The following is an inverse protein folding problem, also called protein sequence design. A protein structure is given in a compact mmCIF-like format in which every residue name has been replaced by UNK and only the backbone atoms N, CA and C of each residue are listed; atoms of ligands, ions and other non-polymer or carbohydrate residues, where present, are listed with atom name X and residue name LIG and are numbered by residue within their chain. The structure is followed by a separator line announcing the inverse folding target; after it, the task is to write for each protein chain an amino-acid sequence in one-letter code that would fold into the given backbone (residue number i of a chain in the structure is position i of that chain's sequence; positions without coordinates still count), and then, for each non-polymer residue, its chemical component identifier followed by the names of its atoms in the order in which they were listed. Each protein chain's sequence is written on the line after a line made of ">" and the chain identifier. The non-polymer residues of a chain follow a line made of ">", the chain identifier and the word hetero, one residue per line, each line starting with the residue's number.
data_IF_608502216771
#
_entry.id   IF_608502216771
#
_cell.length_a   1.000
_cell.length_b   1.000
_cell.length_c   1.000
_cell.angle_alpha   90.00
_cell.angle_beta   90.00
_cell.angle_gamma   90.00
#
_symmetry.space_group_name_H-M   'P 1'
#
loop_
_entity.id
_entity.type
_entity.pdbx_description
1 polymer ?
#
# COMPACT_ATOMS: atom_id res chain seq x y z
N UNK A 1 5.81 8.96 -5.70
CA UNK A 1 5.95 8.01 -4.27
C UNK A 1 6.09 6.65 -4.16
N UNK A 2 5.44 5.83 -5.10
CA UNK A 2 5.62 4.38 -4.58
C UNK A 2 7.39 4.20 -5.32
N UNK A 3 7.25 4.95 -6.48
CA UNK A 3 8.72 4.19 -7.42
C UNK A 3 9.89 4.73 -6.35
N UNK A 4 9.99 6.02 -5.86
CA UNK A 4 11.10 6.56 -5.32
C UNK A 4 11.04 6.04 -3.79
N UNK A 5 10.01 5.26 -2.94
CA UNK A 5 10.21 4.75 -1.71
C UNK A 5 10.50 3.21 -1.69
N UNK A 6 9.95 2.56 -3.05
CA UNK A 6 9.93 1.20 -3.49
C UNK A 6 10.79 1.13 -4.86
N UNK A 7 11.65 0.57 -4.84
CA UNK A 7 12.50 0.22 -5.99
C UNK A 7 11.66 -0.71 -7.06
N UNK A 8 11.03 -1.79 -6.57
CA UNK A 8 10.52 -2.66 -7.29
C UNK A 8 9.24 -2.43 -7.82
N UNK A 9 8.76 -1.00 -7.63
CA UNK A 9 7.57 -0.92 -8.73
C UNK A 9 8.04 -0.20 -10.16
N UNK A 10 9.66 -0.64 -10.48
CA UNK A 10 9.67 0.10 -11.61
C UNK A 10 9.57 -1.49 -12.08
N UNK A 11 10.62 -2.74 -11.62
CA UNK A 11 10.07 -4.11 -12.00
C UNK A 11 8.52 -4.65 -11.94
N UNK A 12 8.13 -4.67 -10.71
CA UNK A 12 6.56 -4.53 -10.92
C UNK A 12 5.34 -3.79 -10.30
N UNK A 13 5.36 -2.45 -11.46
CA UNK A 13 4.15 -1.50 -11.04
C UNK A 13 3.07 -1.74 -10.75
N UNK A 14 2.67 -0.72 -9.85
CA UNK A 14 1.17 -0.68 -8.78
C UNK A 14 -0.10 -1.58 -9.66
N UNK A 15 -0.30 -0.79 -10.66
CA UNK A 15 -1.45 -1.49 -11.13
C UNK A 15 -1.37 -2.60 -11.30
N UNK A 16 -0.19 -3.32 -11.80
CA UNK A 16 -0.20 -5.02 -12.20
C UNK A 16 -0.08 -5.95 -10.78
N UNK A 17 0.80 -5.14 -9.95
CA UNK A 17 0.17 -5.38 -8.31
C UNK A 17 -0.96 -5.63 -7.66
N UNK A 18 -1.98 -4.48 -8.10
CA UNK A 18 -3.07 -4.66 -7.59
C UNK A 18 -4.34 -5.25 -8.37
N UNK A 19 -4.04 -5.70 -9.98
CA UNK A 19 -4.11 -6.55 -10.67
C UNK A 19 -4.24 -8.25 -10.05
N UNK A 20 -3.17 -8.25 -10.01
CA UNK A 20 -2.56 -9.59 -9.15
C UNK A 20 -3.79 -9.49 -7.60
N UNK A 21 -3.65 -8.58 -7.01
CA UNK A 21 -4.16 -8.95 -5.80
C UNK A 21 -6.48 -9.32 -5.98
N UNK A 22 -6.33 -8.68 -7.03
CA UNK A 22 -7.88 -8.95 -7.31
C UNK A 22 -8.07 -10.20 -7.57
N UNK A 23 -6.89 -10.86 -8.63
CA UNK A 23 -7.60 -12.10 -8.91
C UNK A 23 -7.01 -13.44 -8.12
N UNK A 24 -6.03 -12.78 -6.53
CA UNK A 24 -5.39 -14.03 -6.05
C UNK A 24 -7.23 -14.56 -5.23
N UNK A 25 -7.03 -15.86 -5.19
CA UNK A 25 -7.77 -16.67 -4.42
C UNK A 25 -7.90 -16.27 -3.34
N UNK A 26 -8.62 -15.90 -2.41
CA UNK A 26 -8.84 -14.94 -1.39
C UNK A 26 -10.22 -15.90 -0.52
N UNK A 27 -9.82 -16.93 0.67
CA UNK A 27 -10.53 -17.39 0.95
C UNK A 27 -12.17 -16.43 1.74
N UNK A 28 -12.93 -17.11 2.00
CA UNK A 28 -13.88 -16.38 2.01
C UNK A 28 -13.66 -15.19 3.49
N UNK A 29 -12.87 -15.74 4.52
CA UNK A 29 -12.50 -15.67 6.18
C UNK A 29 -11.34 -14.87 6.01
N UNK A 30 -10.01 -15.07 4.73
CA UNK A 30 -8.86 -14.51 4.69
C UNK A 30 -9.18 -12.75 4.50
N UNK A 31 -8.01 -12.08 4.18
CA UNK A 31 -7.79 -10.75 3.56
C UNK A 31 -6.49 -10.53 3.73
N UNK A 32 -5.98 -9.69 2.43
CA UNK A 32 -4.76 -9.36 2.05
C UNK A 32 -4.62 -8.23 2.71
N UNK A 33 -3.29 -8.34 3.64
CA UNK A 33 -2.93 -7.41 4.81
C UNK A 33 -2.33 -6.38 3.60
N UNK A 34 -2.29 -4.82 3.58
CA UNK A 34 -1.53 -3.67 3.14
C UNK A 34 -1.19 -3.42 3.89
N UNK A 35 0.60 -3.35 4.29
CA UNK A 35 1.74 -2.65 4.99
C UNK A 35 1.54 -1.16 4.11
N UNK A 36 1.03 -0.35 5.23
CA UNK A 36 1.58 1.45 4.51
C UNK A 36 1.79 2.02 5.63
N UNK A 37 3.09 2.15 5.31
CA UNK A 37 4.30 3.09 6.01
C UNK A 37 3.97 4.55 5.94
N UNK A 38 3.71 5.05 6.76
CA UNK A 38 3.44 6.66 6.90
C UNK A 38 4.94 7.39 7.28
N UNK A 39 5.12 8.22 6.44
CA UNK A 39 6.26 8.94 6.59
C UNK A 39 5.51 10.96 6.48
N UNK A 40 6.09 11.49 7.73
CA UNK A 40 5.34 12.85 7.95
C UNK A 40 5.56 13.74 6.50
N UNK A 41 4.48 14.27 6.17
CA UNK A 41 4.72 15.56 5.13
C UNK A 41 4.85 14.23 3.80
N UNK A 42 4.72 13.15 3.60
CA UNK A 42 5.01 12.71 2.51
C UNK A 42 4.02 11.96 1.86
N UNK A 43 3.50 10.98 2.95
CA UNK A 43 2.10 10.07 2.59
C UNK A 43 1.20 9.91 3.72
N UNK A 44 1.24 10.73 4.55
CA UNK A 44 0.72 10.71 5.60
C UNK A 44 -0.86 11.70 5.43
N UNK A 45 -0.51 12.32 4.42
CA UNK A 45 -1.76 13.33 4.10
C UNK A 45 -3.72 12.55 4.05
N UNK A 46 -4.63 13.28 3.95
CA UNK A 46 -5.83 12.93 3.95
C UNK A 46 -6.47 12.39 2.18
N UNK A 47 -4.97 13.09 1.26
CA UNK A 47 -5.91 13.30 -0.02
C UNK A 47 -5.02 11.51 -0.41
N UNK A 48 -3.83 11.07 0.55
CA UNK A 48 -3.39 10.04 -0.12
C UNK A 48 -4.05 8.72 1.17
N UNK A 49 -4.82 8.74 1.85
CA UNK A 49 -6.14 8.11 2.53
C UNK A 49 -7.18 7.80 1.19
N UNK A 50 -7.59 8.82 0.92
CA UNK A 50 -8.52 8.95 -0.49
C UNK A 50 -7.90 8.36 -1.52
N UNK A 51 -6.90 8.48 -2.00
CA UNK A 51 -6.34 7.42 -2.82
C UNK A 51 -6.00 6.09 -2.58
N UNK A 52 -5.55 5.85 -1.59
CA UNK A 52 -5.69 4.30 -1.08
C UNK A 52 -7.05 3.48 -0.91
N UNK A 53 -7.61 4.27 -0.34
CA UNK A 53 -9.56 3.58 -0.35
C UNK A 53 -10.08 3.53 -1.96
N UNK A 54 -9.87 4.23 -2.65
CA UNK A 54 -10.06 4.01 -4.65
C UNK A 54 -9.31 2.97 -4.84
N UNK A 55 -7.90 3.17 -4.81
CA UNK A 55 -6.75 1.70 -5.08
C UNK A 55 -7.74 0.38 -4.42
N UNK A 56 -7.70 0.54 -3.38
CA UNK A 56 -8.63 -1.04 -2.52
C UNK A 56 -9.79 -1.24 -2.80
N UNK A 57 -10.34 -0.76 -3.49
CA UNK A 57 -11.47 -0.71 -3.55
C UNK A 57 -12.09 -1.93 -4.31
N UNK A 58 -12.71 -3.11 -3.91
CA UNK A 58 -13.02 -4.31 -4.62
C UNK A 58 -11.91 -5.38 -4.45
N UNK A 59 -11.16 -4.81 -3.34
CA UNK A 59 -10.15 -6.03 -3.02
C UNK A 59 -10.05 -6.19 -1.39
N UNK A 60 -10.52 -7.68 -0.85
CA UNK A 60 -10.64 -7.81 0.39
C UNK A 60 -9.84 -7.32 1.35
N UNK A 61 -9.22 -6.28 1.83
CA UNK A 61 -8.43 -5.35 2.21
C UNK A 61 -8.19 -5.79 3.42
N UNK A 62 -6.93 -5.24 4.42
CA UNK A 62 -6.69 -5.27 5.98
C UNK A 62 -5.49 -3.88 5.58
N UNK A 63 -5.97 -3.12 6.22
CA UNK A 63 -4.47 -2.09 5.97
C UNK A 63 -4.00 -2.00 7.71
N UNK A 64 -2.56 -2.36 7.47
CA UNK A 64 -1.80 -2.09 8.93
C UNK A 64 -1.48 -0.22 8.33
N UNK A 65 -1.36 0.90 9.15
CA UNK A 65 -0.82 1.93 9.30
C UNK A 65 0.48 1.84 9.82
N UNK A 66 1.89 2.17 9.74
CA UNK A 66 2.56 1.79 10.17
C UNK A 66 3.50 3.36 10.89
N UNK A 67 3.33 3.84 11.89
CA UNK A 67 3.97 4.90 11.92
C UNK A 67 5.46 4.98 11.78
N UNK A 68 6.67 5.33 10.76
CA UNK A 68 7.47 5.57 10.76
C UNK A 68 8.48 5.97 11.43
N UNK A 69 9.83 5.59 12.22
CA UNK A 69 10.66 5.74 13.36
C UNK A 69 11.94 6.50 12.42
N UNK A 70 12.36 7.42 12.86
CA UNK A 70 13.31 7.85 11.88
C UNK A 70 14.29 7.28 12.83
N UNK A 71 15.22 6.94 12.22
CA UNK A 71 16.59 6.18 12.80
C UNK A 71 18.38 7.26 12.43
N UNK A 72 19.26 7.01 12.92
CA UNK A 72 20.56 7.43 12.33
C UNK A 72 20.47 6.81 10.68
N UNK A 73 21.35 7.68 9.58
CA UNK A 73 21.13 7.26 8.51
C UNK A 73 19.82 6.76 7.77
N UNK A 74 18.69 7.33 8.31
CA UNK A 74 17.64 7.48 7.25
C UNK A 74 17.37 8.85 6.89
#
# INVERSE_FOLDING_TARGET
>A
IRSQLMPINHTYPLHVLMEACRHYPTPPRKRITFEYLMLSGVNDGLDQARKLIRLLHGVRAKVNLIPFNPHSGA
#
